data_IF_790027509145
#
_entry.id   IF_790027509145
#
_cell.length_a   1.000
_cell.length_b   1.000
_cell.length_c   1.000
_cell.angle_alpha   90.00
_cell.angle_beta   90.00
_cell.angle_gamma   90.00
#
_symmetry.space_group_name_H-M   'P 1'
#
loop_
_entity.id
_entity.type
_entity.pdbx_description
1 polymer ?
#
# COMPACT_ATOMS: atom_id res chain seq x y z
N UNK A 1 35.60 18.90 53.74
CA UNK A 1 34.89 20.09 53.94
C UNK A 1 35.21 21.02 52.83
N UNK A 2 34.68 20.78 51.36
CA UNK A 2 34.41 21.70 50.71
C UNK A 2 33.01 21.30 49.81
N UNK A 3 31.73 21.96 50.31
CA UNK A 3 30.60 21.95 49.86
C UNK A 3 30.41 22.61 48.51
N UNK A 4 29.89 21.62 47.60
CA UNK A 4 29.21 22.46 45.84
C UNK A 4 27.98 22.42 46.26
N UNK A 5 27.36 23.93 46.22
CA UNK A 5 25.94 24.60 46.10
C UNK A 5 25.86 24.36 44.27
N UNK A 6 25.01 23.30 44.24
CA UNK A 6 24.51 23.38 42.91
C UNK A 6 23.24 24.16 42.55
N UNK A 7 23.33 25.34 42.17
CA UNK A 7 22.46 26.66 41.78
C UNK A 7 21.56 25.86 40.38
N UNK A 8 20.18 26.00 40.54
CA UNK A 8 19.34 25.63 40.15
C UNK A 8 18.61 26.44 39.05
N UNK A 9 18.34 26.66 37.99
CA UNK A 9 17.81 28.22 37.31
C UNK A 9 16.44 28.34 37.23
N UNK A 10 16.16 29.52 37.71
CA UNK A 10 14.64 29.99 38.78
C UNK A 10 13.91 30.33 37.39
N UNK A 11 12.91 29.73 37.55
CA UNK A 11 11.79 29.71 36.94
C UNK A 11 11.04 31.11 37.02
N UNK A 12 11.33 31.76 35.52
CA UNK A 12 10.26 32.75 35.17
C UNK A 12 9.98 32.98 33.96
N UNK A 13 8.91 32.27 33.48
CA UNK A 13 8.18 32.88 32.24
C UNK A 13 6.84 32.44 32.57
N UNK A 14 6.03 33.05 33.02
CA UNK A 14 4.76 33.22 33.69
C UNK A 14 3.81 33.91 32.61
N UNK A 15 3.41 33.54 31.55
CA UNK A 15 2.75 34.28 30.74
C UNK A 15 1.74 34.72 31.19
N UNK A 16 1.75 36.37 30.45
CA UNK A 16 0.73 37.23 31.12
C UNK A 16 -0.64 36.84 30.74
N UNK A 17 -1.56 37.05 31.11
CA UNK A 17 -3.00 37.61 30.88
C UNK A 17 -3.87 37.93 29.65
N UNK A 18 -3.05 39.05 28.71
CA UNK A 18 -2.90 38.98 27.98
C UNK A 18 -2.74 38.27 26.38
N UNK A 19 -2.24 37.21 26.90
CA UNK A 19 -1.70 36.63 25.32
C UNK A 19 -2.93 35.49 25.52
N UNK A 20 -4.16 35.09 26.29
CA UNK A 20 -5.26 34.25 26.22
C UNK A 20 -6.12 35.08 25.60
N UNK A 21 -6.37 36.39 25.24
CA UNK A 21 -7.59 37.04 24.23
C UNK A 21 -7.63 37.10 23.08
N UNK A 22 -6.38 36.51 22.64
CA UNK A 22 -5.95 36.57 20.88
C UNK A 22 -5.83 35.29 20.44
N UNK A 23 -6.47 34.03 21.36
CA UNK A 23 -6.17 32.89 20.45
C UNK A 23 -8.05 32.54 20.13
N UNK A 24 -8.68 33.62 20.34
CA UNK A 24 -10.10 33.36 20.25
C UNK A 24 -10.72 33.87 18.34
N UNK A 25 -9.40 34.38 18.03
CA UNK A 25 -10.14 34.69 16.94
C UNK A 25 -9.47 34.14 15.63
N UNK A 26 -9.22 32.87 16.10
CA UNK A 26 -8.85 31.67 14.88
C UNK A 26 -9.77 30.58 14.71
N UNK A 27 -11.09 31.04 15.15
CA UNK A 27 -12.28 29.68 14.51
C UNK A 27 -13.01 30.13 13.65
N UNK A 28 -12.15 30.86 12.31
CA UNK A 28 -13.20 31.01 10.70
C UNK A 28 -11.85 30.33 10.07
N UNK A 29 -11.76 28.84 10.95
CA UNK A 29 -10.70 28.12 9.58
C UNK A 29 -12.08 27.58 8.88
N UNK A 30 -11.73 28.01 7.57
CA UNK A 30 -11.84 27.23 6.39
C UNK A 30 -12.82 25.70 6.83
N UNK A 31 -14.60 25.81 6.81
CA UNK A 31 -15.05 24.24 6.16
C UNK A 31 -14.70 24.25 4.65
N UNK A 32 -13.24 23.80 4.65
CA UNK A 32 -13.12 22.90 3.38
C UNK A 32 -14.32 22.24 3.16
N UNK A 33 -14.46 21.89 1.66
CA UNK A 33 -15.86 20.54 1.70
C UNK A 33 -15.31 19.63 2.25
N UNK A 34 -15.46 18.65 3.57
CA UNK A 34 -15.18 17.52 3.04
C UNK A 34 -15.42 16.83 1.58
N UNK A 35 -14.34 16.80 1.04
CA UNK A 35 -14.35 15.66 -0.07
C UNK A 35 -15.34 14.37 0.00
N UNK A 36 -16.29 14.43 0.23
CA UNK A 36 -17.54 13.00 -0.19
C UNK A 36 -17.23 12.58 -1.02
N UNK A 37 -16.40 11.49 -1.03
CA UNK A 37 -15.93 10.53 -2.16
C UNK A 37 -17.13 10.32 -3.03
N UNK A 38 -16.84 10.88 -4.32
CA UNK A 38 -18.54 10.61 -4.85
C UNK A 38 -18.02 8.96 -5.57
N UNK A 39 -18.14 8.44 -4.10
CA UNK A 39 -18.44 6.36 -4.36
C UNK A 39 -19.98 6.15 -3.22
N UNK A 40 -20.56 6.81 -3.90
CA UNK A 40 -21.63 5.65 -3.42
C UNK A 40 -21.38 4.57 -4.42
N UNK A 41 -20.25 3.64 -3.36
CA UNK A 41 -20.23 2.49 -3.41
C UNK A 41 -21.68 1.99 -3.64
N UNK A 42 -22.13 1.49 -4.29
CA UNK A 42 -23.42 0.88 -4.65
C UNK A 42 -24.02 -0.08 -3.65
N UNK A 43 -25.25 0.43 -3.50
CA UNK A 43 -25.82 -0.05 -2.07
C UNK A 43 -25.50 -1.91 -2.78
N UNK A 44 -25.61 -2.32 -3.64
CA UNK A 44 -24.87 -3.88 -4.15
C UNK A 44 -24.02 -3.90 -3.69
N UNK A 45 -23.22 -3.59 -3.20
CA UNK A 45 -22.29 -3.94 -2.21
C UNK A 45 -22.48 -4.51 -0.80
N UNK A 46 -23.61 -4.48 -0.60
CA UNK A 46 -24.19 -4.90 1.15
C UNK A 46 -23.96 -6.37 1.09
N UNK A 47 -23.24 -7.14 0.13
CA UNK A 47 -23.11 -8.22 0.95
C UNK A 47 -21.51 -8.69 0.95
N UNK A 48 -20.65 -7.97 0.76
CA UNK A 48 -19.13 -8.35 0.81
C UNK A 48 -18.73 -8.57 2.38
N UNK A 49 -18.49 -9.12 3.28
CA UNK A 49 -18.34 -9.39 4.46
C UNK A 49 -16.72 -8.48 4.93
N UNK A 50 -15.83 -7.59 3.69
CA UNK A 50 -15.19 -6.99 3.74
C UNK A 50 -15.56 -5.67 4.68
N UNK A 51 -16.28 -5.04 4.05
CA UNK A 51 -16.98 -3.63 3.98
C UNK A 51 -17.13 -3.78 5.84
N UNK A 52 -17.43 -4.84 6.75
CA UNK A 52 -18.05 -4.50 7.66
C UNK A 52 -16.83 -5.01 8.37
N UNK A 53 -15.90 -5.42 8.10
CA UNK A 53 -14.55 -5.48 9.01
C UNK A 53 -13.92 -4.38 8.80
N UNK A 54 -13.54 -3.30 7.50
CA UNK A 54 -13.39 -2.25 7.37
C UNK A 54 -13.71 -1.37 8.53
N UNK A 55 -15.69 -0.91 8.28
CA UNK A 55 -15.59 -0.17 9.62
C UNK A 55 -15.55 -0.47 10.39
N UNK A 56 -15.68 -1.93 11.14
CA UNK A 56 -15.48 -2.08 12.91
C UNK A 56 -13.89 -1.86 13.09
N UNK A 57 -12.93 -2.02 12.38
CA UNK A 57 -11.61 -1.30 12.21
C UNK A 57 -11.13 0.35 12.40
N UNK A 58 -12.39 0.84 11.98
CA UNK A 58 -12.39 2.16 11.60
C UNK A 58 -13.00 2.95 12.59
N UNK A 59 -14.41 2.04 13.43
CA UNK A 59 -14.53 2.51 14.95
C UNK A 59 -13.66 2.35 16.05
N UNK A 60 -12.72 1.03 16.07
CA UNK A 60 -12.13 1.33 17.06
C UNK A 60 -10.78 2.50 16.62
N UNK A 61 -10.05 2.55 15.63
CA UNK A 61 -9.36 3.56 15.69
C UNK A 61 -9.75 4.64 15.64
N UNK A 62 -10.98 5.09 15.77
CA UNK A 62 -11.45 6.44 16.76
C UNK A 62 -11.64 6.12 17.97
N UNK A 63 -12.40 5.27 18.43
CA UNK A 63 -11.98 4.71 20.06
C UNK A 63 -10.87 5.25 20.42
N UNK A 64 -9.64 4.58 19.80
CA UNK A 64 -8.39 4.39 20.56
C UNK A 64 -7.76 6.10 20.26
N UNK A 65 -8.06 6.72 19.12
CA UNK A 65 -7.74 8.20 19.07
C UNK A 65 -8.27 8.91 20.23
N UNK A 66 -9.57 9.37 20.26
CA UNK A 66 -10.32 9.46 21.42
C UNK A 66 -9.72 9.22 23.01
N UNK A 67 -9.41 7.92 23.27
CA UNK A 67 -8.69 8.16 24.96
C UNK A 67 -7.75 8.59 24.75
N UNK A 68 -6.48 8.18 23.70
CA UNK A 68 -4.94 8.87 23.32
C UNK A 68 -5.33 10.46 23.65
N UNK A 69 -6.00 11.03 23.32
CA UNK A 69 -6.53 12.39 23.59
C UNK A 69 -6.61 12.80 24.85
N UNK A 70 -7.73 11.78 25.64
CA UNK A 70 -8.17 11.98 27.00
C UNK A 70 -6.27 12.15 27.99
N UNK A 71 -6.04 10.73 27.56
CA UNK A 71 -4.65 10.72 28.44
C UNK A 71 -3.75 11.37 28.24
N UNK A 72 -3.76 12.18 26.72
CA UNK A 72 -2.17 13.01 26.23
C UNK A 72 -2.51 14.64 26.91
N UNK A 73 -4.08 14.92 27.25
CA UNK A 73 -4.37 16.41 27.91
C UNK A 73 -4.01 16.26 29.76
N UNK A 74 -3.88 14.69 30.18
CA UNK A 74 -3.37 14.87 31.52
C UNK A 74 -1.76 14.69 32.02
N UNK A 75 -1.64 15.37 33.00
CA UNK A 75 -0.09 15.43 33.58
C UNK A 75 -0.22 13.65 34.16
N UNK A 76 1.56 13.77 34.67
CA UNK A 76 1.60 12.06 34.76
C UNK A 76 1.21 11.98 36.32
N UNK A 77 1.26 13.26 37.36
CA UNK A 77 0.63 13.19 38.67
C UNK A 77 -0.80 13.17 38.94
N UNK A 78 -1.66 13.71 37.59
CA UNK A 78 -3.15 13.54 37.76
C UNK A 78 -3.54 12.08 38.09
N UNK A 79 -4.50 12.38 39.30
CA UNK A 79 -5.14 10.32 39.95
C UNK A 79 -5.70 10.13 39.07
N UNK A 80 -6.22 10.49 38.05
CA UNK A 80 -7.29 9.84 36.90
C UNK A 80 -5.90 9.44 35.68
N UNK A 81 -4.93 10.07 35.62
CA UNK A 81 -3.34 9.45 34.58
C UNK A 81 -3.45 7.73 34.47
N UNK A 82 -3.23 6.67 35.33
CA UNK A 82 -3.05 5.60 34.82
C UNK A 82 -4.53 4.84 34.56
N UNK A 83 -5.94 5.41 34.99
CA UNK A 83 -6.94 4.87 34.59
C UNK A 83 -6.94 4.89 32.99
N UNK A 84 -6.46 6.44 32.51
CA UNK A 84 -6.69 6.84 30.75
C UNK A 84 -5.76 6.30 30.44
N UNK A 85 -5.12 6.07 30.64
CA UNK A 85 -3.60 5.60 30.34
C UNK A 85 -4.02 3.61 30.13
N UNK A 86 -4.75 2.66 30.91
CA UNK A 86 -5.09 1.70 30.66
C UNK A 86 -6.06 1.55 29.72
N UNK A 87 -6.76 2.57 29.80
CA UNK A 87 -8.02 2.44 29.05
C UNK A 87 -7.79 2.78 27.58
N UNK A 88 -6.62 3.60 27.65
CA UNK A 88 -6.14 3.85 25.90
C UNK A 88 -5.48 2.31 25.61
N UNK A 89 -4.48 2.20 26.38
CA UNK A 89 -3.89 0.43 25.87
C UNK A 89 -5.32 -0.66 25.63
N UNK A 90 -6.10 -0.91 26.45
CA UNK A 90 -7.52 -1.36 25.77
C UNK A 90 -8.20 -1.29 24.68
N UNK A 91 -8.26 0.19 24.20
CA UNK A 91 -8.59 0.31 22.84
C UNK A 91 -7.52 0.12 21.81
N UNK A 92 -6.40 0.65 22.18
CA UNK A 92 -5.22 0.00 21.31
C UNK A 92 -5.43 -1.52 21.09
N UNK A 93 -5.38 -2.36 21.94
CA UNK A 93 -5.67 -3.77 22.04
C UNK A 93 -7.00 -4.65 20.97
N UNK A 94 -7.99 -3.47 21.34
CA UNK A 94 -9.18 -3.63 20.35
C UNK A 94 -8.89 -3.54 18.87
N UNK A 95 -8.19 -1.75 18.66
CA UNK A 95 -7.69 -1.70 17.24
C UNK A 95 -7.07 -3.01 16.64
N UNK A 96 -5.68 -3.72 17.05
CA UNK A 96 -5.27 -4.31 16.36
C UNK A 96 -6.35 -5.45 16.06
N UNK A 97 -6.93 -5.91 17.26
CA UNK A 97 -7.49 -7.09 17.09
C UNK A 97 -8.33 -7.12 15.92
N UNK A 98 -8.96 -5.85 16.00
CA UNK A 98 -10.00 -5.12 14.45
C UNK A 98 -8.98 -5.17 12.85
N UNK A 99 -7.84 -4.94 13.27
CA UNK A 99 -6.57 -4.70 11.97
C UNK A 99 -6.27 -6.40 11.64
N UNK A 100 -5.95 -7.19 12.62
CA UNK A 100 -5.96 -8.49 12.49
C UNK A 100 -7.23 -9.33 11.67
N UNK A 101 -8.74 -9.06 12.09
CA UNK A 101 -9.76 -9.82 11.66
C UNK A 101 -9.73 -8.77 10.26
N UNK A 102 -9.02 -7.75 9.51
CA UNK A 102 -9.17 -7.85 8.02
C UNK A 102 -8.51 -8.52 7.36
N UNK A 103 -7.58 -9.69 7.97
CA UNK A 103 -6.44 -10.57 7.11
C UNK A 103 -7.24 -12.30 6.91
N UNK A 104 -8.62 -12.04 8.08
CA UNK A 104 -9.16 -12.85 8.22
C UNK A 104 -10.68 -13.35 7.21
N UNK A 105 -10.85 -11.86 7.50
CA UNK A 105 -12.72 -11.82 6.12
C UNK A 105 -12.41 -12.11 5.14
N UNK A 106 -12.10 -13.03 4.44
CA UNK A 106 -11.86 -12.40 2.39
C UNK A 106 -13.05 -11.89 2.41
N UNK A 107 -12.62 -10.74 1.18
CA UNK A 107 -13.15 -10.43 0.79
C UNK A 107 -13.79 -11.23 -0.72
N UNK A 108 -15.14 -11.43 -0.82
CA UNK A 108 -15.77 -12.26 -1.77
C UNK A 108 -16.59 -11.37 -3.17
N UNK A 109 -16.09 -9.66 -3.69
CA UNK A 109 -16.37 -9.41 -4.42
C UNK A 109 -15.10 -8.40 -5.19
N UNK A 110 -15.06 -8.46 -6.07
CA UNK A 110 -14.02 -7.56 -6.58
C UNK A 110 -14.41 -6.06 -5.83
N UNK A 111 -14.69 -5.03 -5.95
CA UNK A 111 -15.87 -4.12 -4.63
C UNK A 111 -15.05 -3.92 -3.70
N UNK A 112 -15.55 -5.26 -2.73
CA UNK A 112 -15.06 -5.64 -1.28
C UNK A 112 -13.27 -5.33 -1.59
N UNK A 113 -12.62 -6.11 -2.31
CA UNK A 113 -11.18 -6.02 -2.43
C UNK A 113 -10.65 -4.68 -3.18
N UNK A 114 -11.36 -3.89 -4.21
CA UNK A 114 -10.77 -2.65 -3.83
C UNK A 114 -10.78 -2.00 -3.18
N UNK A 115 -12.16 -1.81 -2.18
CA UNK A 115 -12.11 -1.46 -0.82
C UNK A 115 -10.93 -1.66 0.16
N UNK A 116 -10.53 -2.86 0.48
CA UNK A 116 -9.60 -2.79 1.38
C UNK A 116 -8.14 -2.45 0.95
N UNK A 117 -8.00 -2.74 -0.78
CA UNK A 117 -6.52 -2.11 -1.06
C UNK A 117 -6.84 0.04 -0.08
N UNK A 118 -8.21 0.06 -1.05
CA UNK A 118 -8.37 1.89 -0.99
C UNK A 118 -8.33 2.26 0.82
N UNK A 119 -8.30 1.19 1.24
CA UNK A 119 -8.52 1.52 2.88
C UNK A 119 -7.07 1.50 3.09
N UNK A 120 -6.07 0.10 3.01
CA UNK A 120 -4.80 -0.08 3.51
C UNK A 120 -3.92 0.89 2.72
N UNK A 121 -4.33 1.55 1.78
CA UNK A 121 -3.36 2.95 0.73
C UNK A 121 -3.15 4.52 1.70
N UNK A 122 -4.25 4.54 2.45
CA UNK A 122 -4.53 5.88 2.90
C UNK A 122 -3.83 6.22 3.69
N UNK A 123 -2.60 6.74 4.04
CA UNK A 123 -1.97 6.95 5.46
C UNK A 123 -2.77 8.15 5.56
N UNK A 124 -3.12 9.03 5.21
CA UNK A 124 -4.09 10.32 5.68
C UNK A 124 -5.29 10.57 6.32
N UNK A 125 -5.83 9.62 7.40
CA UNK A 125 -7.09 10.49 7.22
C UNK A 125 -7.02 11.31 8.44
N UNK A 126 -7.26 12.75 8.09
CA UNK A 126 -6.71 14.10 8.69
C UNK A 126 -6.89 13.60 10.69
N UNK A 127 -7.44 13.17 11.16
CA UNK A 127 -7.75 12.85 12.24
C UNK A 127 -6.78 11.03 12.85
N UNK A 128 -6.66 10.74 12.35
CA UNK A 128 -5.33 9.13 12.80
C UNK A 128 -4.11 9.66 12.51
N UNK A 129 -3.36 9.58 13.51
CA UNK A 129 -1.52 10.04 13.35
C UNK A 129 -1.06 8.98 12.52
N UNK A 130 -0.53 9.20 11.88
CA UNK A 130 0.24 8.25 10.56
C UNK A 130 0.66 6.87 11.39
N UNK A 131 1.18 6.57 12.42
CA UNK A 131 1.94 5.55 12.46
C UNK A 131 1.25 4.58 13.53
N UNK A 132 -0.16 4.22 13.85
CA UNK A 132 -0.99 3.53 14.83
C UNK A 132 -1.84 2.95 14.34
N UNK A 133 -2.35 2.72 12.87
CA UNK A 133 -3.40 2.32 12.11
C UNK A 133 -3.44 0.89 12.17
N UNK A 134 -1.93 0.37 11.87
CA UNK A 134 -1.71 -0.92 12.03
C UNK A 134 -0.66 -1.50 12.79
N UNK A 135 -0.71 -3.15 13.41
CA UNK A 135 0.58 -3.41 14.24
C UNK A 135 1.37 -3.36 12.71
N UNK A 136 2.52 -2.93 13.47
CA UNK A 136 3.52 -3.63 12.55
C UNK A 136 3.76 -4.86 11.80
N UNK A 137 3.78 -5.91 13.12
CA UNK A 137 2.84 -7.49 12.38
C UNK A 137 2.22 -8.05 12.49
N UNK A 138 1.32 -8.67 11.96
CA UNK A 138 0.48 -9.99 11.97
C UNK A 138 1.07 -11.26 13.29
N UNK A 139 0.10 -11.83 13.30
CA UNK A 139 -0.06 -12.99 14.50
C UNK A 139 1.14 -14.15 14.09
N UNK A 140 1.28 -13.78 13.24
CA UNK A 140 2.32 -14.91 12.26
C UNK A 140 3.63 -14.23 12.17
N UNK A 141 4.11 -13.11 12.43
CA UNK A 141 5.29 -12.25 12.93
C UNK A 141 5.35 -11.92 11.11
N UNK A 142 4.77 -11.76 10.30
CA UNK A 142 4.90 -11.37 8.78
C UNK A 142 4.52 -9.55 9.11
N UNK A 143 5.24 -8.56 8.56
CA UNK A 143 4.95 -7.65 8.28
C UNK A 143 3.08 -7.52 7.83
N UNK A 144 2.19 -6.48 8.76
CA UNK A 144 0.87 -6.85 8.78
C UNK A 144 0.63 -6.51 6.96
N UNK A 145 1.18 -5.17 6.00
CA UNK A 145 1.09 -5.14 4.87
C UNK A 145 1.09 -5.90 3.82
N UNK A 146 1.93 -6.43 4.71
CA UNK A 146 2.43 -8.17 3.72
C UNK A 146 0.89 -8.62 3.35
N UNK A 147 1.05 -9.28 4.83
CA UNK A 147 -0.34 -9.84 4.74
C UNK A 147 -1.24 -9.44 4.33
N UNK A 148 -1.80 -8.05 4.30
CA UNK A 148 -2.82 -7.77 3.69
C UNK A 148 -3.20 -7.86 2.15
N UNK A 149 -1.80 -7.24 1.15
CA UNK A 149 -1.43 -7.55 -0.38
C UNK A 149 -1.38 -9.11 -0.29
N UNK A 150 -1.21 -9.93 0.51
CA UNK A 150 -1.29 -11.27 -0.49
C UNK A 150 -2.99 -11.74 0.10
N UNK A 151 -3.30 -11.36 0.82
CA UNK A 151 -4.86 -11.67 1.09
C UNK A 151 -5.76 -10.91 0.02
N UNK A 152 -5.78 -9.47 -0.22
CA UNK A 152 -6.38 -9.03 -1.57
C UNK A 152 -5.78 -9.98 -2.95
N UNK A 153 -4.35 -10.37 -3.04
CA UNK A 153 -4.14 -11.20 -4.00
C UNK A 153 -4.89 -12.17 -4.28
N UNK A 154 -5.03 -13.14 -2.70
CA UNK A 154 -5.72 -14.21 -2.71
C UNK A 154 -7.25 -14.38 -3.21
N UNK A 155 -7.74 -13.09 -2.51
CA UNK A 155 -9.38 -13.25 -3.01
C UNK A 155 -9.34 -12.50 -4.42
N UNK A 156 -8.75 -11.69 -5.15
CA UNK A 156 -9.21 -11.03 -6.50
C UNK A 156 -8.88 -12.47 -7.31
N UNK A 157 -7.95 -13.42 -6.99
CA UNK A 157 -7.99 -14.92 -8.01
C UNK A 157 -8.65 -15.60 -7.69
N UNK A 158 -9.67 -15.99 -6.54
CA UNK A 158 -10.60 -16.72 -6.35
C UNK A 158 -12.07 -16.06 -6.94
N UNK A 159 -12.09 -14.71 -6.94
CA UNK A 159 -13.42 -14.09 -7.47
C UNK A 159 -13.18 -14.20 -8.94
N UNK A 160 -11.92 -14.09 -9.46
CA UNK A 160 -11.72 -14.15 -11.06
C UNK A 160 -11.96 -15.65 -11.52
N UNK A 161 -12.00 -16.49 -10.79
CA UNK A 161 -12.00 -18.19 -11.24
C UNK A 161 -13.53 -18.40 -10.84
N UNK A 162 -14.25 -17.47 -9.99
CA UNK A 162 -15.78 -18.55 -9.78
C UNK A 162 -16.80 -17.54 -11.00
N UNK A 163 -15.86 -16.25 -11.42
CA UNK A 163 -16.97 -15.59 -12.27
C UNK A 163 -16.46 -16.31 -13.81
N UNK A 164 -15.94 -17.62 -14.07
CA UNK A 164 -16.02 -18.06 -15.27
C UNK A 164 -16.67 -19.73 -15.33
N UNK A 165 -17.43 -19.81 -13.97
CA UNK A 165 -18.48 -21.07 -13.59
C UNK A 165 -20.17 -20.16 -13.63
N UNK A 166 -19.97 -19.06 -14.61
CA UNK A 166 -21.53 -18.28 -14.53
C UNK A 166 -21.79 -17.72 -16.26
N UNK A 167 -21.50 -19.27 -16.92
CA UNK A 167 -21.57 -19.59 -18.47
C UNK A 167 -22.77 -19.12 -18.84
N UNK A 168 -24.01 -18.66 -18.40
CA UNK A 168 -25.20 -18.86 -18.72
C UNK A 168 -26.04 -17.12 -18.99
N UNK A 169 -24.89 -16.44 -18.98
CA UNK A 169 -25.42 -14.62 -19.07
C UNK A 169 -24.93 -14.00 -20.47
N UNK A 170 -26.17 -13.75 -21.04
CA UNK A 170 -26.08 -13.97 -22.69
C UNK A 170 -24.43 -12.71 -23.33
N UNK A 171 -23.52 -13.34 -23.67
CA UNK A 171 -22.20 -12.71 -23.62
C UNK A 171 -22.42 -12.03 -25.35
N UNK A 172 -23.37 -11.13 -26.23
CA UNK A 172 -23.52 -10.93 -27.00
C UNK A 172 -24.13 -9.59 -27.37
N UNK A 173 -22.90 -8.83 -26.13
CA UNK A 173 -22.80 -7.39 -26.64
C UNK A 173 -21.36 -6.44 -25.94
N UNK A 174 -20.50 -6.87 -25.03
CA UNK A 174 -19.47 -6.38 -24.28
C UNK A 174 -18.32 -7.38 -25.14
N UNK A 175 -17.65 -6.18 -26.10
CA UNK A 175 -16.28 -6.08 -26.64
C UNK A 175 -15.13 -5.80 -25.43
N UNK A 176 -14.55 -7.24 -25.22
CA UNK A 176 -13.66 -7.62 -24.08
C UNK A 176 -13.24 -6.36 -24.13
N UNK A 177 -13.16 -6.25 -22.25
CA UNK A 177 -13.38 -4.32 -22.18
C UNK A 177 -11.98 -4.02 -22.42
N UNK A 178 -11.24 -4.49 -22.00
CA UNK A 178 -9.56 -4.43 -22.19
C UNK A 178 -8.97 -4.88 -23.68
N UNK A 179 -9.47 -5.28 -24.75
CA UNK A 179 -9.11 -5.98 -25.82
C UNK A 179 -8.35 -4.45 -26.51
N UNK A 180 -8.05 -3.13 -26.60
CA UNK A 180 -7.19 -2.26 -26.97
C UNK A 180 -6.14 -2.63 -26.34
N UNK A 181 -6.23 -2.27 -24.77
CA UNK A 181 -5.17 -2.33 -23.80
C UNK A 181 -4.57 -4.24 -23.70
N UNK A 182 -5.18 -5.21 -23.97
CA UNK A 182 -4.49 -6.08 -24.18
C UNK A 182 -3.60 -5.83 -25.56
N UNK A 183 -3.75 -5.43 -26.23
CA UNK A 183 -3.46 -5.58 -28.11
C UNK A 183 -1.75 -5.15 -27.80
N UNK A 184 -2.05 -3.95 -27.20
CA UNK A 184 -1.01 -2.78 -26.20
C UNK A 184 0.06 -3.80 -25.66
N UNK A 185 -0.51 -3.98 -24.67
CA UNK A 185 -0.04 -5.13 -23.73
C UNK A 185 0.80 -6.29 -24.81
N UNK A 186 0.28 -7.16 -25.51
CA UNK A 186 0.97 -8.62 -26.24
C UNK A 186 1.92 -7.32 -27.31
N UNK A 187 1.97 -6.08 -27.86
CA UNK A 187 2.82 -5.39 -28.66
C UNK A 187 3.99 -4.97 -27.59
N UNK A 188 3.79 -4.47 -26.51
CA UNK A 188 4.98 -3.87 -25.58
C UNK A 188 5.50 -4.70 -24.90
N UNK A 189 4.53 -6.14 -24.74
CA UNK A 189 5.30 -7.49 -24.13
C UNK A 189 6.60 -7.66 -24.85
N UNK A 190 6.14 -8.01 -26.26
CA UNK A 190 6.96 -8.67 -27.36
C UNK A 190 8.09 -7.40 -27.82
N UNK A 191 8.29 -6.08 -27.38
CA UNK A 191 9.49 -5.27 -27.15
C UNK A 191 10.07 -5.41 -26.21
N UNK A 192 9.78 -5.52 -24.94
CA UNK A 192 10.34 -5.80 -23.54
C UNK A 192 11.44 -7.04 -23.74
N UNK A 193 10.79 -8.28 -24.42
CA UNK A 193 11.62 -9.16 -24.80
C UNK A 193 12.78 -9.46 -25.62
N UNK A 194 12.50 -8.41 -26.48
CA UNK A 194 13.48 -8.18 -27.65
C UNK A 194 14.85 -6.99 -26.78
N UNK A 195 13.99 -6.62 -25.69
CA UNK A 195 14.68 -5.37 -25.12
C UNK A 195 15.76 -6.13 -24.21
N UNK A 196 15.09 -6.73 -23.16
CA UNK A 196 16.17 -7.81 -22.42
C UNK A 196 16.94 -8.75 -23.20
N UNK A 197 16.59 -9.38 -24.20
CA UNK A 197 17.43 -10.20 -24.49
C UNK A 197 18.70 -9.57 -25.26
N UNK A 198 18.26 -8.42 -25.88
CA UNK A 198 19.92 -7.67 -26.54
C UNK A 198 20.86 -6.62 -25.45
N UNK A 199 19.66 -6.49 -24.18
CA UNK A 199 20.34 -6.41 -23.08
C UNK A 199 21.59 -7.19 -22.33
N UNK A 200 20.68 -8.65 -22.32
CA UNK A 200 21.79 -9.42 -21.66
C UNK A 200 22.75 -9.78 -23.02
N UNK A 201 22.72 -9.61 -24.16
CA UNK A 201 23.85 -9.43 -25.53
C UNK A 201 25.14 -8.77 -24.76
N UNK A 202 24.23 -7.57 -25.05
CA UNK A 202 25.05 -5.88 -24.43
C UNK A 202 25.99 -6.03 -23.39
N UNK A 203 25.69 -6.33 -21.95
CA UNK A 203 26.31 -6.87 -21.00
C UNK A 203 27.43 -7.92 -21.11
N UNK A 204 27.30 -8.38 -21.99
CA UNK A 204 28.71 -9.69 -22.40
C UNK A 204 29.60 -9.07 -23.67
N UNK A 205 29.04 -8.39 -24.15
CA UNK A 205 30.37 -7.52 -24.86
C UNK A 205 29.13 -5.93 -25.47
N UNK A 206 29.85 -5.02 -25.33
CA UNK A 206 29.21 -3.73 -25.87
C UNK A 206 29.33 -3.72 -27.51
N UNK A 207 28.47 -3.37 -27.95
CA UNK A 207 29.07 -3.17 -29.28
C UNK A 207 28.15 -1.71 -29.70
N UNK A 208 28.74 -0.88 -30.44
CA UNK A 208 28.43 0.62 -31.34
C UNK A 208 26.87 0.30 -31.56
N UNK A 209 26.74 -0.90 -32.57
CA UNK A 209 25.04 -1.05 -33.43
C UNK A 209 24.09 -1.58 -32.14
N UNK A 210 24.53 -2.07 -31.12
CA UNK A 210 23.45 -2.42 -29.90
C UNK A 210 22.65 -0.99 -29.30
N UNK A 211 23.19 -0.28 -29.17
CA UNK A 211 23.46 1.19 -28.47
C UNK A 211 21.75 1.96 -29.60
N UNK A 212 22.00 1.92 -31.21
CA UNK A 212 21.24 2.72 -31.78
C UNK A 212 19.80 1.64 -31.56
N UNK A 213 20.02 0.79 -31.70
CA UNK A 213 18.80 -0.30 -31.80
C UNK A 213 17.72 -0.28 -30.65
N UNK A 214 18.65 -0.64 -29.28
CA UNK A 214 18.07 -0.22 -27.86
C UNK A 214 17.67 1.20 -27.81
N UNK A 215 17.80 2.22 -28.14
CA UNK A 215 17.43 3.44 -28.17
C UNK A 215 16.32 3.75 -28.73
N UNK A 216 15.98 2.62 -30.09
CA UNK A 216 14.90 2.93 -30.64
C UNK A 216 13.57 2.03 -30.25
N UNK A 217 14.13 1.06 -29.47
CA UNK A 217 12.89 0.00 -29.11
C UNK A 217 12.57 0.75 -27.52
N UNK A 218 13.04 1.60 -26.76
CA UNK A 218 12.61 2.22 -26.24
C UNK A 218 12.07 3.43 -26.61
N UNK A 219 11.81 4.12 -27.47
CA UNK A 219 11.16 5.38 -27.69
C UNK A 219 10.06 4.63 -28.10
N UNK A 220 9.98 3.42 -28.65
CA UNK A 220 8.57 2.95 -29.17
C UNK A 220 7.86 2.30 -28.12
N UNK A 221 8.37 1.62 -26.83
CA UNK A 221 8.08 1.46 -25.43
C UNK A 221 7.13 2.47 -25.20
N UNK A 222 8.05 3.76 -25.15
CA UNK A 222 7.65 4.34 -24.52
C UNK A 222 6.41 5.39 -24.85
N UNK A 223 6.07 5.53 -26.08
CA UNK A 223 4.57 5.63 -27.21
C UNK A 223 3.85 4.49 -26.38
N UNK A 224 3.84 3.48 -26.38
CA UNK A 224 3.42 2.09 -25.62
C UNK A 224 2.92 2.35 -24.57
N UNK A 225 3.76 2.54 -23.27
CA UNK A 225 3.56 2.92 -22.15
C UNK A 225 2.93 3.63 -21.39
N UNK A 226 2.61 5.31 -22.61
CA UNK A 226 2.04 6.38 -22.32
C UNK A 226 0.79 5.69 -22.56
N UNK A 227 0.30 5.16 -23.88
CA UNK A 227 -0.93 4.60 -24.22
C UNK A 227 -1.91 3.55 -23.00
N UNK A 228 -0.63 2.49 -23.06
CA UNK A 228 -1.34 1.45 -21.71
C UNK A 228 -1.36 2.30 -20.03
N UNK A 229 -0.81 3.21 -19.78
CA UNK A 229 -1.09 4.01 -18.43
C UNK A 229 -2.80 4.18 -18.74
N UNK A 230 -2.81 4.95 -20.05
CA UNK A 230 -4.07 6.28 -20.12
C UNK A 230 -5.44 5.33 -19.57
N UNK A 231 -5.14 3.99 -20.72
CA UNK A 231 -6.64 3.29 -20.58
C UNK A 231 -7.10 2.67 -18.88
N UNK A 232 -7.95 2.57 -18.73
CA UNK A 232 -8.38 1.94 -17.84
C UNK A 232 -8.51 -0.14 -17.91
N UNK A 233 -7.96 -0.62 -16.91
CA UNK A 233 -7.91 -2.13 -16.83
C UNK A 233 -8.93 -2.71 -16.13
N UNK A 234 -10.04 -3.33 -16.51
CA UNK A 234 -11.29 -4.28 -16.05
C UNK A 234 -10.75 -5.76 -15.81
N UNK A 235 -10.20 -6.83 -16.30
CA UNK A 235 -9.81 -7.44 -16.68
C UNK A 235 -8.17 -7.95 -15.72
N UNK A 236 -7.99 -9.15 -15.58
CA UNK A 236 -6.48 -9.89 -15.15
C UNK A 236 -5.60 -9.85 -16.11
N UNK A 237 -5.66 -9.61 -17.80
CA UNK A 237 -5.21 -9.44 -19.02
C UNK A 237 -4.70 -7.93 -18.95
N UNK A 238 -5.71 -6.98 -18.72
CA UNK A 238 -5.86 -5.61 -19.03
C UNK A 238 -4.36 -5.23 -17.55
N UNK A 239 -4.94 -5.92 -16.60
CA UNK A 239 -3.98 -5.27 -15.10
C UNK A 239 -2.62 -6.11 -15.47
N UNK A 240 -2.51 -7.07 -15.89
CA UNK A 240 -1.02 -7.84 -16.95
C UNK A 240 -0.36 -6.55 -17.71
N UNK A 241 -1.25 -5.90 -18.91
CA UNK A 241 -0.54 -4.98 -19.81
C UNK A 241 -0.14 -4.30 -18.98
N UNK A 242 -0.95 -3.59 -18.14
CA UNK A 242 -0.49 -2.47 -17.49
C UNK A 242 0.28 -2.55 -16.24
N UNK A 243 0.83 -3.56 -15.77
CA UNK A 243 1.77 -4.28 -15.15
C UNK A 243 3.48 -4.07 -15.99
N UNK A 244 3.38 -4.07 -17.32
CA UNK A 244 4.34 -4.45 -18.19
C UNK A 244 5.47 -2.92 -18.44
N UNK A 245 4.65 -1.46 -18.30
CA UNK A 245 5.80 -0.50 -17.98
C UNK A 245 6.07 -0.24 -16.86
N UNK A 246 5.23 -0.47 -15.73
CA UNK A 246 6.21 -0.56 -14.29
C UNK A 246 7.36 -1.89 -14.39
N UNK A 247 7.00 -2.42 -15.04
CA UNK A 247 8.30 -3.81 -14.63
C UNK A 247 9.16 -2.87 -15.44
N UNK A 248 9.53 -2.36 -16.45
CA UNK A 248 10.79 -2.03 -17.61
C UNK A 248 11.12 -0.59 -16.75
N UNK A 249 10.24 0.25 -15.98
CA UNK A 249 10.74 1.41 -15.34
C UNK A 249 11.53 0.87 -14.19
N UNK A 250 11.11 -0.12 -13.30
CA UNK A 250 11.91 -0.63 -11.83
C UNK A 250 12.92 -1.18 -12.52
N UNK A 251 12.99 -1.68 -13.60
CA UNK A 251 14.41 -2.90 -14.10
C UNK A 251 15.47 -2.54 -14.11
N UNK A 252 16.33 -3.11 -12.99
CA UNK A 252 17.66 -3.00 -12.94
C UNK A 252 18.38 -2.47 -13.80
N UNK A 253 19.56 -1.60 -13.67
CA UNK A 253 20.21 -0.66 -14.47
C UNK A 253 21.07 -1.10 -14.97
N UNK A 254 22.30 -2.11 -14.54
CA UNK A 254 23.13 -2.44 -14.63
C UNK A 254 22.84 -4.07 -15.20
N UNK A 255 23.87 -5.07 -15.60
CA UNK A 255 23.12 -6.64 -15.58
C UNK A 255 24.04 -7.34 -14.21
N UNK A 256 24.65 -6.99 -13.47
CA UNK A 256 25.32 -7.26 -12.18
C UNK A 256 23.93 -6.62 -11.06
N UNK A 257 23.44 -5.69 -11.84
CA UNK A 257 22.20 -5.09 -10.77
C UNK A 257 21.35 -5.84 -10.28
N UNK A 258 21.38 -6.83 -9.23
CA UNK A 258 20.61 -8.09 -8.79
C UNK A 258 19.31 -6.93 -8.06
N UNK A 259 19.35 -6.01 -8.30
CA UNK A 259 18.05 -5.45 -7.43
C UNK A 259 17.35 -4.26 -8.29
N UNK A 260 16.01 -4.61 -8.23
CA UNK A 260 15.46 -3.81 -8.57
C UNK A 260 15.01 -2.16 -7.92
N UNK A 261 15.11 -0.92 -8.61
CA UNK A 261 15.29 -0.08 -7.73
C UNK A 261 13.94 0.67 -7.47
N UNK A 262 13.47 0.31 -6.80
CA UNK A 262 12.25 1.40 -6.02
C UNK A 262 12.50 1.97 -5.42
N UNK A 263 12.21 3.40 -5.05
CA UNK A 263 11.92 4.97 -4.28
C UNK A 263 11.78 4.57 -3.08
N UNK A 264 10.89 3.34 -2.60
CA UNK A 264 10.61 3.18 -1.64
C UNK A 264 10.32 1.41 -1.09
N UNK A 265 11.23 1.15 -0.81
CA UNK A 265 11.60 -0.25 -1.34
C UNK A 265 11.10 -1.27 -0.94
N UNK A 266 10.84 -1.75 0.36
CA UNK A 266 9.92 -2.98 0.62
C UNK A 266 7.94 -2.76 0.59
N UNK A 267 7.55 -2.23 0.46
CA UNK A 267 6.00 -1.91 0.34
C UNK A 267 5.74 -2.25 -1.04
N UNK A 268 6.37 -1.43 -2.29
CA UNK A 268 6.27 -1.81 -3.43
C UNK A 268 6.73 -2.70 -4.12
N UNK A 269 8.13 -3.59 -3.31
CA UNK A 269 8.50 -4.75 -4.01
C UNK A 269 7.51 -5.63 -3.81
N UNK A 270 6.85 -5.83 -2.68
CA UNK A 270 5.56 -6.62 -1.69
C UNK A 270 4.43 -6.72 -3.05
N UNK A 271 4.29 -5.27 -3.09
CA UNK A 271 2.59 -4.89 -3.90
C UNK A 271 3.25 -5.43 -5.80
N UNK A 272 4.43 -5.34 -6.37
CA UNK A 272 5.01 -5.14 -7.65
C UNK A 272 4.59 -6.75 -7.52
N UNK A 273 5.41 -7.56 -6.24
CA UNK A 273 4.99 -9.42 -6.50
C UNK A 273 3.97 -9.65 -6.85
N UNK A 274 3.01 -9.47 -5.43
CA UNK A 274 1.42 -9.87 -5.81
C UNK A 274 1.34 -9.70 -7.12
N UNK A 275 1.10 -8.12 -7.38
CA UNK A 275 0.39 -8.15 -8.91
C UNK A 275 1.17 -8.92 -10.06
N UNK A 276 2.51 -9.43 -10.04
CA UNK A 276 3.62 -10.21 -10.90
C UNK A 276 2.78 -11.65 -11.04
N UNK A 277 2.91 -11.52 -9.51
CA UNK A 277 2.39 -13.46 -9.59
C UNK A 277 1.05 -13.65 -9.63
N UNK A 278 0.20 -12.62 -9.61
CA UNK A 278 -1.50 -12.58 -10.04
C UNK A 278 -1.51 -12.59 -11.84
N UNK A 279 -0.76 -11.68 -12.17
CA UNK A 279 -0.91 -11.82 -13.87
C UNK A 279 -0.07 -12.40 -14.45
N UNK A 280 0.91 -12.94 -13.86
CA UNK A 280 1.20 -14.67 -14.36
C UNK A 280 2.59 -14.16 -14.87
N UNK A 281 3.42 -13.38 -14.14
CA UNK A 281 4.38 -12.72 -15.19
C UNK A 281 5.71 -12.96 -13.94
N UNK A 282 5.87 -14.16 -13.73
CA UNK A 282 7.07 -14.76 -12.34
C UNK A 282 8.16 -15.40 -13.02
N UNK A 283 7.92 -15.76 -14.45
CA UNK A 283 8.61 -16.12 -15.07
C UNK A 283 9.77 -15.42 -15.99
N UNK A 284 9.06 -13.86 -16.22
CA UNK A 284 9.75 -13.04 -16.98
C UNK A 284 10.50 -12.13 -15.64
N UNK A 285 9.98 -12.29 -14.61
CA UNK A 285 10.91 -11.15 -13.55
C UNK A 285 12.38 -12.06 -13.56
N UNK A 286 11.87 -13.24 -13.53
CA UNK A 286 13.31 -14.10 -13.68
C UNK A 286 14.06 -14.50 -14.46
N UNK A 287 13.69 -14.48 -16.05
CA UNK A 287 14.54 -13.96 -16.50
C UNK A 287 15.37 -12.62 -17.16
N UNK A 288 14.72 -11.71 -16.41
CA UNK A 288 15.58 -10.33 -16.12
C UNK A 288 16.76 -10.68 -15.37
N UNK A 289 17.51 -11.74 -14.70
CA UNK A 289 18.65 -11.43 -13.66
C UNK A 289 18.04 -11.29 -12.67
N UNK A 290 16.76 -11.14 -12.10
CA UNK A 290 16.68 -10.47 -10.74
C UNK A 290 16.30 -11.69 -9.98
N UNK A 291 17.69 -11.75 -9.04
CA UNK A 291 17.12 -12.88 -7.91
C UNK A 291 16.01 -12.08 -7.36
N UNK A 292 14.48 -12.29 -7.32
CA UNK A 292 13.69 -12.41 -6.27
C UNK A 292 14.40 -12.37 -4.48
N UNK A 293 14.41 -11.59 -3.87
CA UNK A 293 14.95 -11.28 -2.04
C UNK A 293 14.73 -12.68 -1.97
N UNK A 294 15.08 -13.52 -1.44
CA UNK A 294 15.13 -14.43 -1.11
C UNK A 294 14.24 -13.78 0.39
N UNK A 295 13.21 -14.23 1.10
CA UNK A 295 12.16 -13.29 1.35
C UNK A 295 13.03 -13.20 2.97
N UNK A 296 13.52 -11.98 3.16
CA UNK A 296 14.31 -11.55 4.42
C UNK A 296 13.19 -11.33 4.95
N UNK A 297 12.76 -13.02 5.56
CA UNK A 297 13.10 -13.40 6.99
C UNK A 297 13.80 -13.04 7.85
N UNK A 298 13.38 -11.54 8.06
CA UNK A 298 14.07 -11.42 9.92
C UNK A 298 14.33 -12.74 10.28
N UNK A 299 15.28 -13.33 10.25
CA UNK A 299 15.71 -14.72 11.05
C UNK A 299 14.90 -14.11 12.42
N UNK A 300 14.41 -14.76 12.80
CA UNK A 300 13.51 -14.61 14.62
C UNK A 300 14.87 -14.74 15.12
N UNK A 301 15.30 -13.17 15.56
CA UNK A 301 16.44 -13.30 16.94
C UNK A 301 15.48 -14.58 17.83
N UNK A 302 16.06 -16.17 17.91
CA UNK A 302 15.97 -16.66 18.83
C UNK A 302 16.60 -15.73 19.93
N UNK A 303 15.65 -15.52 20.64
CA UNK A 303 15.93 -14.98 21.73
C UNK A 303 15.84 -15.67 22.98
N UNK A 304 17.24 -16.82 22.83
CA UNK A 304 17.83 -17.66 23.32
C UNK A 304 18.63 -16.54 24.38
N UNK A 305 17.85 -16.06 25.55
CA UNK A 305 18.42 -15.84 26.83
C UNK A 305 17.23 -15.23 27.88
#
# INVERSE_FOLDING_TARGET
MTGNVVQFPSAKNRATPKERASKSAVEERFEEPIVRLPITLSLESAGDPIFAAIEAHRKACTIHTQRVEVSANMTLDDPGFEKANASTGEAGDEMFDRAQQLLDVRPSTRAGADALLYYASRPEEPNLGDDWRFPDFAENGKAFHLAMMKHVAYALCSIGANDKNVSGVDTKRHAAPDAELVALGDRYEALLDKYYQRRAAWSAKPLRSSVVVTKKMAMEMEVLDRAIRSLPATSIEGLRAKALPAFYDVAPVCHEDTEYNFEDSFAFQNLFQAVVNVVGLSDKVASTGYEMPERIWLQEEDEEA
#
